data_IF_572949939357
#
_entry.id   IF_572949939357
#
_cell.length_a   1.000
_cell.length_b   1.000
_cell.length_c   1.000
_cell.angle_alpha   90.00
_cell.angle_beta   90.00
_cell.angle_gamma   90.00
#
_symmetry.space_group_name_H-M   'P 1'
#
loop_
_entity.id
_entity.type
_entity.pdbx_description
1 polymer ?
#
# COMPACT_ATOMS: atom_id res chain seq x y z
N UNK A 1 13.87 -4.74 28.07
CA UNK A 1 13.46 -5.40 27.17
C UNK A 1 11.93 -6.06 27.09
N UNK A 2 11.17 -5.63 26.89
CA UNK A 2 9.58 -6.19 26.50
C UNK A 2 9.40 -7.42 25.90
N UNK A 3 8.64 -7.90 26.16
CA UNK A 3 8.23 -9.56 25.18
C UNK A 3 7.52 -9.12 24.60
N UNK A 4 7.51 -9.41 22.97
CA UNK A 4 7.12 -9.32 22.02
C UNK A 4 6.14 -10.54 21.96
N UNK A 5 4.87 -10.44 22.08
CA UNK A 5 3.96 -11.49 21.48
C UNK A 5 3.16 -11.40 20.24
N UNK A 6 2.41 -12.28 19.96
CA UNK A 6 1.96 -12.39 18.56
C UNK A 6 0.72 -13.26 18.70
N UNK A 7 -0.25 -12.69 17.61
CA UNK A 7 -2.13 -13.78 17.82
C UNK A 7 -1.29 -14.10 16.89
N UNK A 8 -0.77 -14.93 16.14
CA UNK A 8 -0.59 -16.38 15.25
C UNK A 8 0.88 -16.63 15.34
N UNK A 9 1.13 -17.88 15.59
CA UNK A 9 2.58 -18.38 16.05
C UNK A 9 3.20 -18.51 14.69
N UNK A 10 4.81 -17.94 14.60
CA UNK A 10 4.94 -17.98 13.33
C UNK A 10 4.74 -19.51 12.53
N UNK A 11 4.75 -20.96 12.81
CA UNK A 11 4.80 -22.15 12.29
C UNK A 11 3.15 -21.85 12.02
N UNK A 12 1.98 -21.71 12.66
CA UNK A 12 1.02 -21.86 12.35
C UNK A 12 0.38 -20.28 11.11
N UNK A 13 1.06 -19.40 11.11
CA UNK A 13 0.86 -18.47 10.03
C UNK A 13 1.86 -19.07 8.50
N UNK A 14 2.82 -19.51 8.88
CA UNK A 14 3.57 -20.24 7.71
C UNK A 14 2.59 -20.75 6.74
N UNK A 15 1.56 -21.89 7.80
CA UNK A 15 0.64 -23.03 7.46
C UNK A 15 -0.54 -21.89 6.86
N UNK A 16 -0.69 -21.11 6.70
CA UNK A 16 -2.24 -20.23 6.72
C UNK A 16 -1.43 -19.84 5.27
N UNK A 17 -0.42 -19.15 5.14
CA UNK A 17 0.14 -18.73 3.73
C UNK A 17 -0.44 -20.23 3.05
N UNK A 18 0.54 -21.15 2.75
CA UNK A 18 0.76 -22.52 2.12
C UNK A 18 -0.70 -22.79 1.69
N UNK A 19 -2.10 -22.65 2.46
CA UNK A 19 -3.29 -22.99 2.31
C UNK A 19 -3.95 -21.53 1.20
N UNK A 20 -3.10 -21.13 1.79
CA UNK A 20 -3.61 -19.65 0.68
C UNK A 20 -3.25 -19.67 -0.74
N UNK A 21 -1.98 -20.21 -0.75
CA UNK A 21 -1.25 -19.79 -2.08
C UNK A 21 -2.15 -21.47 -2.93
N UNK A 22 -2.16 -22.53 -2.08
CA UNK A 22 -3.02 -23.43 -2.56
C UNK A 22 -4.81 -22.77 -3.29
N UNK A 23 -5.06 -21.96 -2.75
CA UNK A 23 -6.84 -21.41 -2.97
C UNK A 23 -6.25 -20.71 -4.26
N UNK A 24 -5.56 -19.77 -4.02
CA UNK A 24 -5.06 -19.30 -5.38
C UNK A 24 -5.21 -19.68 -6.43
N UNK A 25 -3.92 -21.17 -6.41
CA UNK A 25 -3.63 -22.15 -7.51
C UNK A 25 -4.94 -22.73 -7.84
N UNK A 26 -6.39 -22.67 -7.10
CA UNK A 26 -7.65 -23.24 -7.62
C UNK A 26 -8.31 -22.47 -8.26
N UNK A 27 -8.12 -20.87 -8.12
CA UNK A 27 -9.06 -20.58 -8.28
C UNK A 27 -10.08 -19.54 -7.86
N UNK A 28 -9.55 -20.28 -6.05
CA UNK A 28 -11.19 -19.30 -5.41
C UNK A 28 -10.72 -18.36 -4.98
N UNK A 29 -9.53 -17.52 -5.45
CA UNK A 29 -9.64 -15.91 -5.41
C UNK A 29 -8.37 -15.68 -6.03
N UNK A 30 -8.07 -14.30 -5.99
CA UNK A 30 -6.76 -13.59 -7.41
C UNK A 30 -6.07 -13.39 -6.30
N UNK A 31 -6.25 -12.84 -5.16
CA UNK A 31 -5.34 -12.08 -4.06
C UNK A 31 -5.60 -12.35 -3.00
N UNK A 32 -4.90 -12.48 -1.74
CA UNK A 32 -5.16 -12.12 -0.43
C UNK A 32 -3.88 -11.63 0.48
N UNK A 33 -4.24 -11.37 1.01
CA UNK A 33 -3.35 -10.19 2.18
C UNK A 33 -3.66 -10.83 3.45
N UNK A 34 -2.74 -11.74 4.00
CA UNK A 34 -2.90 -12.30 5.18
C UNK A 34 -2.02 -11.21 5.91
N UNK A 35 -2.06 -11.10 7.71
CA UNK A 35 -1.42 -9.99 8.53
C UNK A 35 -0.96 -11.13 9.62
N UNK A 36 -0.25 -10.68 10.18
CA UNK A 36 0.34 -11.32 11.45
C UNK A 36 0.33 -10.05 12.38
N UNK A 37 -0.42 -10.01 13.71
CA UNK A 37 0.06 -8.66 14.62
C UNK A 37 0.95 -8.92 15.39
N UNK A 38 1.88 -7.74 16.30
CA UNK A 38 2.74 -8.12 17.17
C UNK A 38 2.26 -7.23 18.58
N UNK A 39 2.29 -7.70 19.41
CA UNK A 39 1.90 -6.78 20.87
C UNK A 39 3.19 -6.93 21.59
N UNK A 40 3.56 -5.05 21.75
CA UNK A 40 4.87 -5.03 22.29
C UNK A 40 4.05 -4.45 23.88
N UNK A 41 4.30 -4.66 25.02
CA UNK A 41 3.83 -4.06 26.46
C UNK A 41 4.69 -2.80 26.60
N UNK A 42 4.05 -1.33 26.46
CA UNK A 42 5.31 -0.46 27.05
C UNK A 42 4.57 0.34 28.37
N UNK A 43 5.64 1.15 28.89
CA UNK A 43 5.07 2.49 30.12
C UNK A 43 4.77 3.43 30.15
N UNK A 44 3.93 3.83 28.61
CA UNK A 44 3.50 5.09 28.24
C UNK A 44 2.70 5.78 28.77
N UNK A 45 1.46 4.63 29.45
CA UNK A 45 0.58 5.06 30.49
C UNK A 45 0.01 6.61 30.88
N UNK A 46 1.39 7.11 31.66
CA UNK A 46 1.00 8.58 31.99
C UNK A 46 1.61 9.89 30.88
N UNK A 47 1.94 9.31 29.82
CA UNK A 47 2.48 10.01 28.88
C UNK A 47 2.14 9.79 27.26
N UNK A 48 1.22 9.09 27.10
CA UNK A 48 0.55 8.00 25.95
C UNK A 48 0.92 9.11 24.70
N UNK A 49 0.35 10.40 24.89
CA UNK A 49 0.45 10.71 23.89
C UNK A 49 1.90 12.08 23.05
N UNK A 50 2.14 12.21 24.40
CA UNK A 50 3.39 12.91 24.06
C UNK A 50 4.69 12.01 23.60
N UNK A 51 4.63 11.01 23.98
CA UNK A 51 5.49 9.70 23.55
C UNK A 51 5.09 8.78 22.11
N UNK A 52 4.09 8.88 21.86
CA UNK A 52 3.53 8.37 20.37
C UNK A 52 3.47 9.61 19.78
N UNK A 53 3.34 10.76 19.84
CA UNK A 53 3.49 11.45 18.68
C UNK A 53 5.06 11.80 18.37
N UNK A 54 6.40 11.51 19.56
CA UNK A 54 7.60 11.48 19.25
C UNK A 54 7.52 10.11 18.86
N UNK A 55 6.75 8.82 18.58
CA UNK A 55 7.10 7.80 17.81
C UNK A 55 7.10 8.22 16.49
N UNK A 56 5.65 9.03 16.23
CA UNK A 56 5.40 9.15 14.74
C UNK A 56 6.41 10.06 14.13
N UNK A 57 7.14 11.21 14.96
CA UNK A 57 8.28 11.99 14.05
C UNK A 57 9.14 11.28 14.27
N UNK A 58 9.62 10.04 15.13
CA UNK A 58 10.83 9.20 14.62
C UNK A 58 10.41 8.19 13.13
N UNK A 59 9.24 7.98 13.12
CA UNK A 59 8.78 7.15 11.62
C UNK A 59 8.72 7.93 10.54
N UNK A 60 8.34 9.05 10.93
CA UNK A 60 8.11 10.67 9.76
C UNK A 60 9.97 10.44 9.35
N UNK A 61 11.16 10.91 9.99
CA UNK A 61 12.65 11.07 10.20
C UNK A 61 13.00 9.49 9.68
N UNK A 62 12.56 7.91 9.70
CA UNK A 62 13.15 7.03 9.31
C UNK A 62 12.64 6.33 8.50
N UNK A 63 11.24 6.43 8.19
CA UNK A 63 10.67 6.05 6.78
C UNK A 63 9.88 7.11 6.24
N UNK A 64 9.61 8.36 5.64
CA UNK A 64 9.11 8.87 5.04
C UNK A 64 8.20 8.37 3.74
N UNK A 65 6.91 9.02 3.48
CA UNK A 65 5.81 8.88 2.87
C UNK A 65 5.12 9.80 2.54
N UNK A 66 4.91 9.39 1.39
CA UNK A 66 3.75 10.72 0.68
C UNK A 66 2.22 10.66 1.78
N UNK A 67 1.87 9.50 2.48
CA UNK A 67 0.35 9.79 3.26
C UNK A 67 0.95 9.01 4.84
N UNK A 68 1.66 10.24 5.79
CA UNK A 68 1.90 9.66 7.06
C UNK A 68 1.03 10.45 8.05
N UNK A 69 0.20 9.85 8.92
CA UNK A 69 -0.68 9.70 9.58
C UNK A 69 -0.61 10.10 11.13
N UNK A 70 -1.10 10.71 11.79
CA UNK A 70 -1.08 10.32 13.72
C UNK A 70 -2.58 10.95 13.74
N UNK A 71 -3.34 9.52 13.99
CA UNK A 71 -4.76 10.28 14.77
C UNK A 71 -5.13 9.65 16.09
N UNK A 72 -5.04 10.99 16.78
CA UNK A 72 -5.50 10.75 18.43
C UNK A 72 -6.70 11.44 18.36
N UNK A 73 -7.95 10.79 18.03
CA UNK A 73 -9.17 10.71 18.94
C UNK A 73 -9.56 9.63 19.63
N UNK A 74 -9.27 9.41 20.57
CA UNK A 74 -9.48 8.54 21.85
C UNK A 74 -8.52 7.64 21.82
N UNK A 75 -8.74 6.51 22.54
CA UNK A 75 -7.98 5.25 22.33
C UNK A 75 -8.58 4.26 21.30
N UNK A 76 -7.88 3.75 20.34
CA UNK A 76 -6.35 3.84 20.48
C UNK A 76 -5.79 4.53 19.37
N UNK A 77 -4.61 4.80 19.48
CA UNK A 77 -3.72 6.53 18.92
C UNK A 77 -3.43 5.75 17.74
N UNK A 78 -3.45 5.91 16.36
CA UNK A 78 -3.05 5.41 15.47
C UNK A 78 -2.13 6.13 14.44
N UNK A 79 -1.13 5.42 14.07
CA UNK A 79 -0.05 5.63 13.76
C UNK A 79 0.20 5.23 12.52
N UNK A 80 0.71 5.93 11.25
CA UNK A 80 0.71 5.02 10.19
C UNK A 80 1.93 6.16 9.21
N UNK A 81 2.56 5.09 8.13
CA UNK A 81 3.25 5.76 7.01
C UNK A 81 2.99 4.60 5.70
N UNK A 82 2.37 5.29 4.82
CA UNK A 82 1.61 4.38 3.50
C UNK A 82 2.29 5.29 2.59
N UNK A 83 2.84 4.44 0.96
CA UNK A 83 3.35 4.65 0.06
C UNK A 83 2.48 5.20 -1.08
N UNK A 84 1.20 4.32 -0.55
CA UNK A 84 -0.41 4.41 -1.36
C UNK A 84 -1.46 5.10 -0.81
N UNK A 85 -2.59 5.43 -2.21
CA UNK A 85 -3.50 6.50 -1.70
C UNK A 85 -4.33 5.21 -1.76
N UNK A 86 -5.45 5.11 -0.71
CA UNK A 86 -6.66 4.15 -1.30
C UNK A 86 -7.80 5.00 -1.91
N UNK A 87 -7.85 5.95 -1.56
CA UNK A 87 -9.02 6.58 -2.52
C UNK A 87 -8.69 8.27 -2.42
N UNK A 88 -8.45 8.83 -3.45
CA UNK A 88 -8.58 10.83 -3.42
C UNK A 88 -9.84 11.21 -3.87
N UNK A 89 -10.89 12.17 -3.54
CA UNK A 89 -11.74 12.66 -4.16
C UNK A 89 -11.25 14.29 -4.20
N UNK A 90 -11.02 14.83 -5.39
CA UNK A 90 -10.56 16.71 -5.52
C UNK A 90 -11.63 16.83 -6.73
N UNK A 91 -12.49 17.98 -6.37
CA UNK A 91 -12.73 18.89 -7.84
C UNK A 91 -13.92 17.60 -8.18
N UNK A 92 -14.23 17.14 -7.97
CA UNK A 92 -15.49 16.20 -8.09
C UNK A 92 -14.95 15.46 -9.27
N UNK A 93 -13.59 14.98 -8.95
CA UNK A 93 -12.98 13.77 -9.35
C UNK A 93 -12.40 12.57 -8.45
N UNK A 94 -12.64 11.52 -8.86
CA UNK A 94 -12.36 10.42 -7.72
C UNK A 94 -11.25 9.58 -8.42
N UNK A 95 -10.14 9.23 -7.49
CA UNK A 95 -8.52 8.71 -8.35
C UNK A 95 -8.57 7.71 -7.33
N UNK A 96 -7.85 6.51 -7.48
CA UNK A 96 -6.96 5.79 -7.20
C UNK A 96 -5.31 5.26 -7.79
N UNK A 97 -4.71 4.89 -6.69
CA UNK A 97 -3.45 4.88 -7.84
C UNK A 97 -2.84 3.54 -7.56
N UNK A 98 -2.76 2.65 -7.95
CA UNK A 98 -2.39 1.15 -7.97
C UNK A 98 -0.92 1.28 -7.80
N UNK A 99 0.11 0.46 -6.37
CA UNK A 99 1.21 0.90 -7.06
C UNK A 99 1.19 -1.10 -6.68
N UNK A 100 2.40 -1.44 -7.99
CA UNK A 100 2.59 -3.22 -7.57
C UNK A 100 4.00 -3.43 -8.38
N UNK A 101 4.98 -4.11 -7.91
CA UNK A 101 6.28 -4.51 -8.37
C UNK A 101 7.15 -3.04 -8.30
N UNK A 102 8.10 -3.59 -7.44
CA UNK A 102 9.08 -3.11 -6.56
C UNK A 102 11.00 -3.57 -7.08
N UNK A 103 11.53 -2.55 -7.15
CA UNK A 103 12.98 -2.71 -6.95
C UNK A 103 13.80 -1.60 -6.15
N UNK A 104 14.85 -2.03 -6.16
CA UNK A 104 15.71 -1.11 -5.30
C UNK A 104 16.61 -0.39 -6.18
N UNK A 105 16.81 1.26 -5.71
CA UNK A 105 17.59 1.94 -6.57
C UNK A 105 19.07 1.22 -6.18
N UNK A 106 19.15 2.01 -7.22
CA UNK A 106 20.86 1.82 -7.89
C UNK A 106 21.87 2.79 -7.07
N UNK A 107 23.01 2.09 -7.03
CA UNK A 107 24.09 3.31 -6.68
C UNK A 107 24.29 4.60 -7.50
N UNK A 108 24.23 4.03 -9.13
CA UNK A 108 24.05 4.92 -9.65
C UNK A 108 22.91 5.24 -10.80
N UNK A 109 23.25 6.22 -11.81
CA UNK A 109 22.12 6.54 -12.90
C UNK A 109 22.25 5.08 -13.64
N UNK A 110 23.07 4.58 -14.20
CA UNK A 110 23.60 3.23 -14.65
C UNK A 110 22.54 1.94 -14.46
N UNK A 111 22.48 1.80 -13.03
CA UNK A 111 22.09 0.73 -12.24
C UNK A 111 20.70 1.44 -11.82
N UNK A 112 20.54 2.32 -11.64
CA UNK A 112 18.97 2.78 -11.72
C UNK A 112 18.01 2.19 -12.95
N UNK A 113 18.69 2.93 -14.61
CA UNK A 113 18.37 2.46 -15.53
C UNK A 113 18.41 0.72 -15.59
N UNK A 114 19.09 0.04 -15.30
CA UNK A 114 19.24 -0.99 -15.38
C UNK A 114 18.23 -2.23 -14.47
N UNK A 115 17.94 -1.43 -12.93
CA UNK A 115 16.93 -1.92 -12.58
C UNK A 115 15.27 -1.54 -13.22
N UNK A 116 15.08 -0.31 -13.26
CA UNK A 116 14.25 -0.48 -14.23
C UNK A 116 13.61 -0.81 -15.49
N UNK A 117 14.70 -1.26 -15.98
CA UNK A 117 14.42 -2.30 -17.48
C UNK A 117 14.16 -3.31 -17.06
N UNK A 118 15.29 -4.23 -16.02
CA UNK A 118 14.70 -5.39 -15.15
C UNK A 118 13.26 -5.28 -14.70
N UNK A 119 12.65 -4.41 -13.83
CA UNK A 119 11.34 -4.43 -13.21
C UNK A 119 10.16 -4.18 -14.29
N UNK A 120 10.42 -3.31 -15.67
CA UNK A 120 9.47 -3.70 -16.63
C UNK A 120 9.60 -4.82 -17.24
N UNK A 121 10.68 -5.75 -17.16
CA UNK A 121 10.08 -6.82 -17.97
C UNK A 121 9.76 -8.13 -17.04
N UNK A 122 9.37 -8.08 -15.93
CA UNK A 122 9.26 -9.11 -14.70
C UNK A 122 8.29 -9.10 -15.03
N UNK A 123 7.12 -10.28 -15.54
CA UNK A 123 6.21 -10.57 -16.31
C UNK A 123 5.26 -10.82 -14.78
N UNK A 124 5.80 -11.59 -13.65
CA UNK A 124 5.03 -11.32 -12.84
C UNK A 124 4.42 -9.97 -11.96
N UNK A 125 5.65 -9.19 -11.41
CA UNK A 125 5.25 -7.56 -11.32
C UNK A 125 4.34 -7.16 -11.78
N UNK A 126 4.67 -7.38 -13.63
CA UNK A 126 3.63 -6.33 -14.71
C UNK A 126 1.83 -7.33 -14.60
N UNK A 127 1.67 -8.25 -14.46
CA UNK A 127 0.83 -9.28 -14.25
C UNK A 127 0.18 -9.14 -12.95
N UNK A 128 0.70 -8.71 -11.67
CA UNK A 128 0.06 -8.39 -10.46
C UNK A 128 -0.54 -7.10 -10.81
N UNK A 129 0.39 -6.10 -11.64
CA UNK A 129 0.30 -4.34 -11.94
C UNK A 129 -1.05 -4.11 -12.34
N UNK A 130 -1.61 -5.42 -13.38
CA UNK A 130 -2.36 -5.18 -14.28
C UNK A 130 -3.77 -5.72 -13.50
N UNK A 131 -3.62 -6.51 -12.64
CA UNK A 131 -4.67 -6.86 -11.79
C UNK A 131 -5.15 -6.04 -11.32
N UNK A 132 -4.04 -4.77 -10.41
CA UNK A 132 -4.81 -4.07 -9.41
C UNK A 132 -4.79 -2.64 -10.09
N UNK A 133 -4.84 -2.62 -11.68
CA UNK A 133 -5.10 -2.35 -12.00
C UNK A 133 -6.70 -1.80 -13.02
N UNK A 134 -6.86 -2.99 -13.03
CA UNK A 134 -7.90 -3.56 -13.41
C UNK A 134 -9.17 -3.56 -12.28
N UNK A 135 -8.94 -3.99 -11.08
CA UNK A 135 -9.69 -3.91 -9.44
C UNK A 135 -10.05 -2.15 -9.29
N UNK A 136 -8.64 -1.60 -9.54
CA UNK A 136 -9.48 0.06 -9.50
C UNK A 136 -9.67 0.76 -10.83
N UNK A 137 -9.96 0.12 -11.55
CA UNK A 137 -10.88 0.48 -12.53
C UNK A 137 -12.36 0.35 -12.54
N UNK A 138 -12.48 -1.31 -11.97
CA UNK A 138 -13.81 -1.35 -11.43
C UNK A 138 -14.15 -0.77 -10.45
N UNK A 139 -13.67 -0.33 -9.20
CA UNK A 139 -13.67 0.37 -8.15
C UNK A 139 -14.53 1.58 -8.50
N UNK A 140 -13.48 2.53 -9.32
CA UNK A 140 -13.79 3.64 -9.84
C UNK A 140 -14.73 4.11 -10.54
N UNK A 141 -15.21 2.85 -11.75
CA UNK A 141 -16.73 2.55 -11.97
C UNK A 141 -17.99 2.55 -11.66
N UNK A 142 -17.48 1.88 -10.44
CA UNK A 142 -18.81 1.92 -10.08
C UNK A 142 -19.59 3.31 -9.19
N UNK A 143 -18.27 4.11 -9.02
CA UNK A 143 -18.55 5.29 -8.17
C UNK A 143 -18.83 6.64 -8.86
N UNK A 144 -18.30 6.31 -9.92
CA UNK A 144 -18.03 7.61 -10.98
C UNK A 144 -19.36 7.23 -12.06
N UNK A 145 -19.50 8.82 -12.53
CA UNK A 145 -20.71 8.79 -14.15
C UNK A 145 -20.26 8.50 -14.85
N UNK A 146 -21.05 7.27 -15.31
CA UNK A 146 -21.13 7.13 -16.82
C UNK A 146 -20.03 7.41 -17.87
N UNK A 147 -19.26 6.33 -18.46
CA UNK A 147 -18.14 7.09 -19.12
C UNK A 147 -16.93 7.97 -18.70
N UNK A 148 -16.99 8.48 -17.81
CA UNK A 148 -16.20 9.08 -17.24
C UNK A 148 -14.57 8.41 -16.41
N UNK A 149 -14.76 6.89 -16.26
CA UNK A 149 -14.17 6.33 -15.70
C UNK A 149 -12.44 5.38 -16.67
N UNK A 150 -11.63 6.68 -16.42
CA UNK A 150 -10.47 6.32 -17.51
C UNK A 150 -8.81 5.84 -16.75
N UNK A 151 -7.78 5.53 -17.21
CA UNK A 151 -6.32 5.14 -16.97
C UNK A 151 -5.91 6.30 -17.57
N UNK A 152 -5.48 7.15 -16.62
CA UNK A 152 -5.01 8.41 -16.90
C UNK A 152 -2.91 8.45 -17.26
N UNK A 153 -2.74 7.12 -16.53
CA UNK A 153 -1.50 7.02 -16.20
C UNK A 153 -1.17 5.26 -16.44
N UNK A 154 -0.48 4.69 -17.42
CA UNK A 154 -0.52 3.31 -17.01
C UNK A 154 1.33 2.62 -17.18
N UNK A 155 1.81 1.91 -15.82
CA UNK A 155 2.82 0.96 -15.65
C UNK A 155 4.15 2.02 -16.11
N UNK A 156 3.53 3.08 -14.77
CA UNK A 156 4.74 4.47 -14.97
C UNK A 156 5.54 4.13 -13.78
N UNK A 157 6.95 3.74 -14.33
CA UNK A 157 8.16 4.64 -13.03
C UNK A 157 7.92 5.30 -11.77
N UNK A 158 8.06 5.40 -11.22
CA UNK A 158 8.01 5.87 -10.03
C UNK A 158 9.00 5.72 -8.89
N UNK A 159 10.17 6.75 -8.83
CA UNK A 159 11.20 7.11 -8.02
C UNK A 159 11.59 7.12 -6.45
N UNK A 160 11.24 6.64 -5.77
CA UNK A 160 11.66 7.07 -4.11
C UNK A 160 13.02 6.78 -3.88
N UNK A 161 13.33 6.78 -2.52
CA UNK A 161 14.43 7.28 -2.11
C UNK A 161 15.26 6.15 -2.08
N UNK A 162 14.78 5.33 -2.03
CA UNK A 162 15.25 3.80 -1.20
C UNK A 162 14.34 2.74 -2.94
N UNK A 163 13.90 2.97 -3.02
CA UNK A 163 12.59 1.75 -4.35
C UNK A 163 12.53 2.86 -5.55
N UNK A 164 12.05 1.98 -6.41
CA UNK A 164 10.84 2.33 -8.02
C UNK A 164 9.96 1.69 -7.70
N UNK A 165 9.22 2.02 -7.92
CA UNK A 165 7.59 1.04 -8.48
C UNK A 165 7.26 1.18 -9.50
N UNK A 166 6.29 0.29 -9.82
CA UNK A 166 5.58 0.46 -10.91
C UNK A 166 4.20 1.28 -10.92
N UNK A 167 3.33 2.16 -11.04
CA UNK A 167 2.13 3.02 -10.95
C UNK A 167 1.65 3.19 -12.08
N UNK A 168 0.26 3.01 -11.67
CA UNK A 168 -0.85 3.57 -12.59
C UNK A 168 -1.91 4.40 -12.01
N UNK A 169 -2.63 5.74 -12.81
CA UNK A 169 -3.41 6.44 -11.84
C UNK A 169 -4.98 5.90 -13.27
N UNK A 170 -5.67 5.57 -12.33
CA UNK A 170 -7.25 5.74 -12.49
C UNK A 170 -8.33 6.72 -11.61
N UNK A 171 -9.06 7.35 -12.99
CA UNK A 171 -9.80 8.48 -12.51
C UNK A 171 -11.15 8.08 -13.32
N UNK A 172 -12.29 9.11 -12.50
CA UNK A 172 -13.52 9.08 -12.65
C UNK A 172 -14.30 10.55 -12.33
N UNK A 173 -15.28 11.05 -13.01
CA UNK A 173 -16.13 11.62 -12.36
C UNK A 173 -16.88 11.42 -11.51
N UNK A 174 -16.97 12.05 -10.14
CA UNK A 174 -18.08 11.35 -8.92
C UNK A 174 -19.26 11.61 -9.37
N UNK A 175 -20.28 10.32 -8.96
CA UNK A 175 -21.54 10.71 -9.08
C UNK A 175 -22.02 12.11 -8.03
N UNK A 176 -22.94 12.33 -8.35
CA UNK A 176 -23.39 13.67 -7.49
C UNK A 176 -23.42 13.52 -5.77
N UNK A 177 -24.22 12.22 -5.97
CA UNK A 177 -24.99 11.76 -4.72
C UNK A 177 -23.88 10.88 -3.89
N UNK A 178 -22.46 11.28 -4.28
CA UNK A 178 -21.20 10.42 -3.46
C UNK A 178 -20.58 12.15 -3.04
N UNK A 179 -20.18 11.89 -1.56
CA UNK A 179 -19.09 12.73 -1.15
C UNK A 179 -17.88 12.21 -0.43
#
# INVERSE_FOLDING_TARGET
>A
TGQIKTNIREKEFLQIITELKRKIAEGDMFQVVPSRIYFYKHHFAAHLQQLSFQLYQKLKRQNPSPYMYYINKDVPIVIGSSPEIFVKVKDGKVYTNPIAGTIKRGQNKKEDENNEKTLMKDEKELSEHRMLVDLGRNDIHRISKTGTSQITKLMTIERYEHVMHIVSEVTGELKPNLS
#
